data_IF_566053993061
#
_entry.id   IF_566053993061
#
_cell.length_a   1.000
_cell.length_b   1.000
_cell.length_c   1.000
_cell.angle_alpha   90.00
_cell.angle_beta   90.00
_cell.angle_gamma   90.00
#
_symmetry.space_group_name_H-M   'P 1'
#
loop_
_entity.id
_entity.type
_entity.pdbx_description
1 polymer ?
#
# COMPACT_ATOMS: atom_id res chain seq x y z
N UNK A 1 12.52 -4.69 29.26
CA UNK A 1 12.75 -4.93 27.60
C UNK A 1 13.64 -5.37 27.19
N UNK A 2 13.65 -6.84 26.39
CA UNK A 2 14.26 -6.95 25.48
C UNK A 2 15.07 -6.65 24.77
N UNK A 3 16.28 -6.36 24.29
CA UNK A 3 16.94 -6.14 23.34
C UNK A 3 18.19 -6.86 22.82
N UNK A 4 17.99 -6.82 21.70
CA UNK A 4 19.09 -8.03 20.91
C UNK A 4 19.92 -6.94 20.10
N UNK A 5 21.19 -7.34 20.35
CA UNK A 5 22.43 -6.97 19.71
C UNK A 5 22.76 -7.84 18.24
N UNK A 6 22.98 -7.41 17.18
CA UNK A 6 23.09 -8.33 15.78
C UNK A 6 24.40 -7.45 16.08
N UNK A 7 25.40 -8.37 15.51
CA UNK A 7 26.79 -8.46 15.00
C UNK A 7 27.13 -9.35 13.64
N UNK A 8 27.68 -8.78 13.07
CA UNK A 8 27.88 -9.36 11.33
C UNK A 8 27.36 -8.67 9.89
N UNK A 9 27.44 -9.39 9.57
CA UNK A 9 27.37 -8.47 7.37
C UNK A 9 25.52 -8.30 7.75
N UNK A 10 25.65 -6.94 7.16
CA UNK A 10 24.08 -6.31 6.85
C UNK A 10 23.17 -7.75 6.43
N UNK A 11 23.84 -8.29 5.33
CA UNK A 11 22.88 -9.56 4.50
C UNK A 11 23.01 -10.63 5.80
N UNK A 12 23.87 -11.05 6.59
CA UNK A 12 22.97 -12.35 7.44
C UNK A 12 22.61 -11.78 9.09
N UNK A 13 22.08 -10.02 9.09
CA UNK A 13 21.45 -9.69 10.04
C UNK A 13 20.11 -9.55 9.29
N UNK A 14 19.94 -9.35 8.26
CA UNK A 14 18.89 -9.23 7.46
C UNK A 14 17.91 -10.66 7.48
N UNK A 15 18.70 -11.58 7.23
CA UNK A 15 18.11 -13.17 7.20
C UNK A 15 17.92 -13.45 8.77
N UNK A 16 18.50 -13.67 9.65
CA UNK A 16 18.45 -13.42 10.88
C UNK A 16 16.65 -12.66 11.71
N UNK A 17 16.73 -11.32 11.01
CA UNK A 17 15.02 -10.74 11.37
C UNK A 17 14.39 -11.32 10.47
N UNK A 18 14.68 -12.10 9.48
CA UNK A 18 13.17 -12.58 8.65
C UNK A 18 12.79 -13.95 9.85
N UNK A 19 14.02 -14.92 10.08
CA UNK A 19 13.67 -16.24 11.07
C UNK A 19 13.25 -15.39 12.53
N UNK A 20 13.12 -14.17 13.23
CA UNK A 20 12.95 -13.82 14.45
C UNK A 20 11.67 -14.42 14.32
N UNK A 21 11.02 -15.01 15.02
CA UNK A 21 9.90 -15.26 16.21
C UNK A 21 9.33 -14.69 17.64
N UNK A 22 9.13 -13.51 17.46
CA UNK A 22 9.14 -12.81 19.01
C UNK A 22 8.39 -13.18 19.84
N UNK A 23 8.28 -13.67 20.51
CA UNK A 23 7.67 -14.41 22.13
C UNK A 23 6.54 -13.16 22.21
N UNK A 24 5.09 -13.77 21.55
CA UNK A 24 3.93 -13.40 22.30
C UNK A 24 3.15 -12.53 20.96
N UNK A 25 3.43 -11.88 19.64
CA UNK A 25 3.20 -11.29 19.19
C UNK A 25 3.91 -11.29 17.71
N UNK A 26 3.29 -12.33 16.36
CA UNK A 26 4.33 -12.04 15.50
C UNK A 26 3.91 -10.98 14.80
N UNK A 27 5.50 -10.32 13.85
CA UNK A 27 5.58 -9.33 13.63
C UNK A 27 4.97 -9.82 11.88
N UNK A 28 4.11 -8.60 11.44
CA UNK A 28 3.79 -8.93 9.81
C UNK A 28 5.01 -8.49 8.98
N UNK A 29 5.03 -8.68 7.83
CA UNK A 29 5.91 -8.56 6.90
C UNK A 29 6.26 -7.07 6.84
N UNK A 30 5.83 -6.30 6.97
CA UNK A 30 5.92 -4.89 6.92
C UNK A 30 6.81 -4.15 8.06
N UNK A 31 6.25 -5.16 9.00
CA UNK A 31 7.13 -4.65 10.69
C UNK A 31 8.36 -4.92 10.30
N UNK A 32 9.06 -6.43 9.81
CA UNK A 32 9.75 -7.00 9.57
C UNK A 32 11.10 -6.12 8.75
N UNK A 33 9.93 -5.60 7.63
CA UNK A 33 10.63 -4.48 6.40
C UNK A 33 11.10 -3.16 6.86
N UNK A 34 10.27 -3.02 7.75
CA UNK A 34 11.02 -1.41 8.72
C UNK A 34 11.85 -1.87 9.56
N UNK A 35 12.13 -2.58 9.99
CA UNK A 35 13.58 -3.15 10.81
C UNK A 35 14.38 -3.10 9.95
N UNK A 36 14.41 -3.76 9.15
CA UNK A 36 15.46 -4.23 8.01
C UNK A 36 16.04 -2.97 7.61
N UNK A 37 15.34 -2.32 6.86
CA UNK A 37 15.73 -0.93 6.11
C UNK A 37 15.21 0.24 6.69
N UNK A 38 15.73 0.10 8.59
CA UNK A 38 15.48 1.41 9.32
C UNK A 38 16.05 2.83 8.92
N UNK A 39 15.55 3.73 9.14
CA UNK A 39 16.18 4.86 8.97
C UNK A 39 15.50 6.22 8.81
N UNK A 40 16.21 7.60 8.42
CA UNK A 40 15.19 8.73 8.05
C UNK A 40 13.91 8.56 7.51
N UNK A 41 13.92 7.67 6.48
CA UNK A 41 13.08 7.69 5.36
C UNK A 41 11.75 6.89 5.89
N UNK A 42 12.02 5.50 6.60
CA UNK A 42 11.53 4.79 7.13
C UNK A 42 10.66 5.26 8.39
N UNK A 43 11.40 6.04 9.12
CA UNK A 43 10.59 6.78 10.36
C UNK A 43 9.67 7.81 9.86
N UNK A 44 9.90 8.54 8.90
CA UNK A 44 9.09 9.92 8.28
C UNK A 44 7.85 8.55 7.87
N UNK A 45 8.07 7.75 6.92
CA UNK A 45 7.11 6.59 6.38
C UNK A 45 6.21 6.16 7.03
N UNK A 46 6.86 5.87 8.54
CA UNK A 46 5.45 5.11 9.63
C UNK A 46 4.96 6.63 10.08
N UNK A 47 5.62 7.49 10.59
CA UNK A 47 4.81 8.96 11.32
C UNK A 47 3.73 9.17 10.06
N UNK A 48 3.77 9.27 8.89
CA UNK A 48 3.01 9.42 7.66
C UNK A 48 1.57 8.41 7.90
N UNK A 49 2.25 7.21 7.50
CA UNK A 49 1.21 5.98 7.16
C UNK A 49 0.58 5.31 8.53
N UNK A 50 1.23 5.93 9.31
CA UNK A 50 0.35 4.75 10.53
C UNK A 50 -0.04 5.14 11.79
N UNK A 51 -0.24 6.99 11.50
CA UNK A 51 -0.28 7.52 12.79
C UNK A 51 -2.24 7.86 12.68
N UNK A 52 -2.82 7.20 13.42
CA UNK A 52 -4.14 7.06 13.23
C UNK A 52 -5.07 8.24 13.14
N UNK A 53 -4.26 9.84 13.96
CA UNK A 53 -4.70 10.87 13.99
C UNK A 53 -4.51 11.75 12.54
N UNK A 54 -4.09 11.14 11.71
CA UNK A 54 -3.66 11.61 9.74
C UNK A 54 -5.24 11.50 9.63
N UNK A 55 -4.99 12.82 9.25
CA UNK A 55 -7.18 13.67 8.45
C UNK A 55 -7.57 12.86 7.56
N UNK A 56 -6.37 12.11 6.39
CA UNK A 56 -6.55 11.03 5.63
C UNK A 56 -7.03 9.67 5.26
N UNK A 57 -6.56 9.22 6.36
CA UNK A 57 -7.04 8.04 7.14
C UNK A 57 -8.54 7.98 6.63
N UNK A 58 -9.33 8.47 7.16
CA UNK A 58 -10.96 8.56 6.74
C UNK A 58 -10.72 8.18 4.67
N UNK A 59 -10.13 8.94 4.35
CA UNK A 59 -10.26 9.01 3.09
C UNK A 59 -9.85 7.25 2.20
N UNK A 60 -8.60 7.15 3.23
CA UNK A 60 -7.65 6.14 2.72
C UNK A 60 -8.20 4.97 2.78
N UNK A 61 -9.05 4.96 3.92
CA UNK A 61 -10.08 4.08 4.57
C UNK A 61 -10.70 2.98 3.69
N UNK A 62 -11.77 4.57 2.77
CA UNK A 62 -12.73 3.78 1.27
C UNK A 62 -12.21 3.01 0.70
N UNK A 63 -10.81 2.53 0.25
CA UNK A 63 -9.93 2.22 -1.19
C UNK A 63 -9.03 1.01 -0.28
N UNK A 64 -8.84 1.21 1.06
CA UNK A 64 -7.95 -0.23 1.09
C UNK A 64 -8.06 -0.74 2.91
N UNK A 65 -7.83 -2.04 2.27
CA UNK A 65 -8.20 -2.99 3.42
C UNK A 65 -6.90 -3.03 4.63
N UNK A 66 -7.34 -2.71 5.97
CA UNK A 66 -6.56 -3.10 6.89
C UNK A 66 -6.38 -2.10 8.23
N UNK A 67 -5.42 -1.84 8.99
CA UNK A 67 -5.51 -1.31 9.91
C UNK A 67 -3.88 -0.20 9.86
N UNK A 68 -4.40 1.02 10.46
CA UNK A 68 -3.58 1.56 10.33
C UNK A 68 -2.22 1.39 11.33
N UNK A 69 -2.45 1.28 12.79
CA UNK A 69 -1.26 1.00 13.55
C UNK A 69 -0.64 -0.79 13.40
N UNK A 70 -1.14 -1.35 12.19
CA UNK A 70 -0.15 -2.74 11.68
C UNK A 70 0.60 -2.38 10.34
N UNK A 71 0.32 -0.63 10.27
CA UNK A 71 1.22 -0.86 9.06
C UNK A 71 1.15 -1.33 7.45
N UNK A 72 -0.46 -2.20 7.25
CA UNK A 72 -1.22 -1.77 6.43
C UNK A 72 -1.23 -1.35 5.02
N UNK A 73 -1.27 0.15 5.39
CA UNK A 73 -1.44 1.30 4.34
C UNK A 73 -0.22 1.69 4.29
N UNK A 74 0.82 1.70 5.00
CA UNK A 74 2.31 1.80 4.55
C UNK A 74 2.19 0.76 3.70
N UNK A 75 2.64 -0.30 4.00
CA UNK A 75 2.57 -1.66 3.14
C UNK A 75 2.05 -1.36 1.97
N UNK A 76 0.66 -0.73 1.62
CA UNK A 76 -0.17 -0.50 0.79
C UNK A 76 0.98 0.51 -0.28
N UNK A 77 1.26 1.54 0.47
CA UNK A 77 1.77 2.40 0.19
C UNK A 77 3.07 2.47 -0.96
N UNK A 78 3.78 1.64 -0.01
CA UNK A 78 5.19 1.11 -0.83
C UNK A 78 5.09 -0.01 -1.83
N UNK A 79 4.34 -0.78 -2.00
CA UNK A 79 3.83 -1.89 -3.13
C UNK A 79 3.42 -0.56 -4.20
N UNK A 80 2.60 0.07 -4.42
CA UNK A 80 2.12 0.68 -5.27
C UNK A 80 3.17 1.20 -5.67
N UNK A 81 4.07 2.39 -4.91
CA UNK A 81 5.07 3.50 -5.53
C UNK A 81 6.32 2.40 -6.16
N UNK A 82 6.71 1.34 -5.51
CA UNK A 82 7.52 0.38 -6.15
C UNK A 82 7.69 -0.83 -7.15
N UNK A 83 5.78 -0.52 -7.59
CA UNK A 83 5.57 -1.67 -8.46
C UNK A 83 5.68 -2.95 -7.68
N UNK A 84 5.53 -3.25 -6.65
CA UNK A 84 5.37 -4.85 -5.78
C UNK A 84 7.19 -4.93 -5.33
N UNK A 85 8.21 -3.84 -5.52
CA UNK A 85 9.50 -4.38 -5.83
C UNK A 85 9.75 -3.57 -4.34
N UNK A 86 9.19 -3.74 -3.10
CA UNK A 86 9.46 -2.93 -1.90
C UNK A 86 10.48 -3.05 -0.89
N UNK A 87 11.51 -4.20 -1.27
CA UNK A 87 12.51 -3.94 -0.73
C UNK A 87 13.89 -3.34 -1.28
N UNK A 88 13.68 -3.08 -2.73
CA UNK A 88 14.77 -2.98 -4.03
C UNK A 88 14.32 -0.96 -3.39
N UNK A 89 13.23 -0.20 -3.28
CA UNK A 89 12.33 0.75 -3.05
C UNK A 89 13.24 1.34 -1.58
N UNK A 90 12.97 0.35 -0.53
CA UNK A 90 13.42 0.90 0.55
C UNK A 90 14.87 1.38 0.80
N UNK A 91 15.48 0.04 0.60
CA UNK A 91 16.98 -0.07 -0.08
C UNK A 91 17.47 1.18 -0.30
N UNK A 92 16.91 1.79 -1.05
CA UNK A 92 17.41 2.62 -2.26
C UNK A 92 17.25 4.04 -1.96
N UNK A 93 16.25 4.47 -0.97
CA UNK A 93 15.48 5.78 -0.66
C UNK A 93 15.90 5.69 0.86
N UNK A 94 16.51 4.45 1.78
CA UNK A 94 16.65 4.21 3.44
C UNK A 94 17.52 5.78 4.11
N UNK A 95 18.26 6.38 3.51
CA UNK A 95 18.80 7.52 4.18
C UNK A 95 18.25 8.62 3.50
N UNK A 96 16.92 8.88 2.56
CA UNK A 96 16.03 10.22 2.47
C UNK A 96 15.49 10.95 3.44
N UNK A 97 15.82 12.40 3.61
CA UNK A 97 15.47 12.74 4.80
C UNK A 97 13.85 13.19 4.44
N UNK A 98 13.10 12.57 3.25
CA UNK A 98 11.77 12.85 3.03
C UNK A 98 11.23 12.05 2.12
N UNK A 99 9.80 11.88 2.11
CA UNK A 99 8.79 10.92 1.25
C UNK A 99 8.16 11.43 0.58
N UNK A 100 8.53 12.44 0.13
CA UNK A 100 7.64 13.17 -1.06
C UNK A 100 7.01 11.99 -2.32
N UNK A 101 7.79 11.64 -2.69
CA UNK A 101 7.17 10.74 -4.15
C UNK A 101 6.71 9.73 -3.44
N UNK A 102 6.42 8.63 -2.01
CA UNK A 102 5.97 8.20 -1.65
C UNK A 102 4.23 8.28 -1.69
N UNK A 103 4.91 9.77 -0.54
CA UNK A 103 3.40 10.80 -0.27
C UNK A 103 2.35 10.71 -1.50
N UNK A 104 2.97 11.55 -2.40
CA UNK A 104 2.49 12.11 -3.59
C UNK A 104 2.00 11.21 -4.71
N UNK A 105 2.74 9.96 -4.47
CA UNK A 105 2.45 8.85 -5.74
C UNK A 105 0.89 8.24 -5.00
N UNK A 106 1.29 7.61 -3.43
CA UNK A 106 -0.36 7.41 -2.77
C UNK A 106 -1.47 8.02 -3.10
N UNK A 107 -1.20 9.18 -2.45
CA UNK A 107 -2.22 10.31 -2.19
C UNK A 107 -2.97 10.51 -3.96
N UNK A 108 -2.00 10.88 -4.94
CA UNK A 108 -2.59 10.78 -6.47
C UNK A 108 -3.56 9.35 -6.88
N UNK A 109 -3.22 8.07 -6.24
CA UNK A 109 -3.66 6.99 -6.78
C UNK A 109 -4.92 7.37 -6.16
N UNK A 110 -5.31 7.57 -5.11
CA UNK A 110 -6.99 7.79 -4.21
C UNK A 110 -7.22 8.83 -4.58
N UNK A 111 -6.73 10.20 -5.17
CA UNK A 111 -7.48 10.83 -6.03
C UNK A 111 -7.94 10.54 -7.36
N UNK A 112 -7.09 9.83 -7.46
CA UNK A 112 -7.63 9.37 -9.54
C UNK A 112 -8.74 8.67 -8.83
N UNK A 113 -8.94 7.78 -8.10
CA UNK A 113 -10.15 6.16 -7.90
C UNK A 113 -11.29 7.56 -7.39
N UNK A 114 -10.97 7.94 -6.65
CA UNK A 114 -12.20 9.30 -5.83
C UNK A 114 -12.82 10.40 -7.29
N UNK A 115 -12.08 10.47 -8.23
CA UNK A 115 -12.68 10.90 -9.47
C UNK A 115 -13.19 10.55 -10.69
N UNK A 116 -12.93 9.18 -10.26
CA UNK A 116 -13.61 7.85 -11.83
C UNK A 116 -14.50 7.45 -10.96
N UNK A 117 -14.67 7.22 -9.37
CA UNK A 117 -16.07 6.65 -9.37
C UNK A 117 -16.85 7.93 -8.63
N UNK A 118 -17.98 7.92 -8.21
CA UNK A 118 -18.95 8.81 -7.86
C UNK A 118 -19.51 8.61 -6.99
N UNK A 119 -19.16 7.39 -6.40
CA UNK A 119 -19.46 6.63 -5.10
C UNK A 119 -18.73 6.11 -4.52
N UNK A 120 -18.55 5.37 -3.34
CA UNK A 120 -18.10 4.85 -2.71
C UNK A 120 -18.40 3.58 -1.95
N UNK A 121 -18.18 2.23 -2.23
CA UNK A 121 -18.53 1.09 -1.65
C UNK A 121 -17.55 0.73 -0.92
N UNK A 122 -18.19 -0.20 -0.02
CA UNK A 122 -17.13 -0.94 1.06
C UNK A 122 -16.21 -2.58 0.03
N UNK A 123 -16.75 -2.66 -1.00
CA UNK A 123 -15.99 -3.61 -1.81
C UNK A 123 -15.05 -2.89 -2.67
N UNK A 124 -14.52 -1.60 -2.75
CA UNK A 124 -13.57 -0.73 -3.39
C UNK A 124 -12.41 -1.20 -2.50
N UNK A 125 -12.42 -1.60 -1.53
CA UNK A 125 -11.84 -1.76 -0.33
C UNK A 125 -10.68 -2.81 -0.74
N UNK A 126 -9.24 -2.25 -0.69
CA UNK A 126 -8.57 -3.94 -1.02
C UNK A 126 -8.03 -4.38 -2.27
N UNK A 127 -8.77 -3.60 -3.41
CA UNK A 127 -9.08 -3.57 -4.82
C UNK A 127 -6.99 -3.06 -5.59
N UNK A 128 -6.83 -3.44 -6.17
CA UNK A 128 -5.18 -3.36 -6.89
C UNK A 128 -5.41 -1.54 -7.62
N UNK A 129 -5.48 -0.56 -7.03
CA UNK A 129 -5.69 0.64 -7.73
C UNK A 129 -4.77 1.23 -8.16
N UNK A 130 -3.46 1.29 -7.42
CA UNK A 130 -2.11 0.86 -8.04
C UNK A 130 -1.89 0.66 -9.52
N UNK A 131 -2.16 -0.66 -9.60
CA UNK A 131 -1.75 -1.35 -10.92
C UNK A 131 -2.99 -0.21 -12.18
N UNK A 132 -4.62 0.06 -11.50
CA UNK A 132 -4.91 0.60 -12.38
C UNK A 132 -4.77 1.90 -12.44
N UNK A 133 -3.98 2.41 -11.59
CA UNK A 133 -3.75 3.97 -11.94
C UNK A 133 -2.22 3.87 -13.07
N UNK A 134 -1.40 2.75 -12.96
CA UNK A 134 -0.57 2.94 -14.03
C UNK A 134 -0.77 3.03 -15.04
N UNK A 135 -2.11 1.90 -15.17
CA UNK A 135 -2.32 1.69 -16.67
C UNK A 135 -3.41 2.78 -17.23
N UNK A 136 -4.19 3.41 -16.51
CA UNK A 136 -5.42 3.87 -17.09
C UNK A 136 -5.19 5.86 -16.22
N UNK A 137 -4.60 6.45 -15.65
CA UNK A 137 -4.64 8.08 -15.24
C UNK A 137 -4.01 8.60 -16.11
N UNK A 138 -3.27 8.36 -17.06
CA UNK A 138 -2.65 9.46 -18.07
C UNK A 138 -3.71 9.20 -19.20
N UNK A 139 -5.03 8.16 -19.55
CA UNK A 139 -5.48 8.20 -20.45
C UNK A 139 -6.97 9.08 -20.23
N UNK A 140 -7.83 9.12 -21.17
CA UNK A 140 -9.11 9.77 -20.98
C UNK A 140 -10.32 9.10 -20.21
N UNK A 141 -10.83 9.44 -18.95
CA UNK A 141 -11.73 8.51 -18.18
C UNK A 141 -12.60 7.63 -19.40
N UNK A 142 -12.48 6.01 -19.30
CA UNK A 142 -13.15 5.13 -20.00
C UNK A 142 -13.29 4.04 -18.77
N UNK A 143 -14.76 4.11 -18.77
CA UNK A 143 -15.27 3.26 -17.64
C UNK A 143 -15.36 1.84 -18.35
N UNK A 144 -15.16 1.49 -19.50
CA UNK A 144 -15.36 0.28 -20.19
C UNK A 144 -14.07 -0.54 -20.11
N UNK A 145 -13.34 0.13 -20.02
CA UNK A 145 -11.32 -0.15 -19.80
C UNK A 145 -11.29 -0.43 -18.92
N UNK A 146 -11.63 0.25 -18.12
CA UNK A 146 -11.02 -0.07 -16.25
C UNK A 146 -12.21 -1.56 -15.95
N UNK A 147 -13.86 -1.29 -16.44
CA UNK A 147 -14.54 -2.68 -15.99
C UNK A 147 -13.43 -3.66 -16.52
N UNK A 148 -13.00 -3.92 -17.90
CA UNK A 148 -12.33 -5.33 -18.55
C UNK A 148 -11.02 -5.56 -17.86
N UNK A 149 -10.28 -4.45 -17.08
CA UNK A 149 -9.10 -4.77 -16.66
C UNK A 149 -9.75 -5.74 -15.18
N UNK A 150 -10.12 -5.20 -14.47
CA UNK A 150 -10.82 -5.47 -13.07
C UNK A 150 -11.02 -6.96 -13.11
N UNK A 151 -11.69 -7.27 -14.72
CA UNK A 151 -12.39 -8.54 -15.02
C UNK A 151 -11.54 -9.48 -15.21
N UNK A 152 -10.22 -9.02 -15.92
CA UNK A 152 -8.84 -9.51 -15.84
C UNK A 152 -8.06 -9.91 -14.64
N UNK A 153 -8.19 -8.75 -13.79
CA UNK A 153 -7.57 -9.26 -12.54
C UNK A 153 -8.52 -10.43 -11.37
N UNK A 154 -9.51 -9.69 -11.52
CA UNK A 154 -10.53 -10.42 -10.26
C UNK A 154 -11.55 -11.70 -10.71
N UNK A 155 -11.63 -11.75 -11.95
CA UNK A 155 -12.64 -12.92 -13.21
C UNK A 155 -14.07 -12.08 -12.75
N UNK A 156 -15.02 -12.59 -13.82
CA UNK A 156 -16.21 -12.30 -14.13
C UNK A 156 -16.71 -12.16 -13.06
N UNK A 157 -16.73 -13.26 -12.48
CA UNK A 157 -17.93 -13.52 -11.14
C UNK A 157 -17.46 -12.22 -9.98
N UNK A 158 -16.35 -11.95 -10.17
CA UNK A 158 -16.19 -10.65 -9.24
C UNK A 158 -16.84 -9.81 -9.71
N UNK A 159 -17.36 -9.14 -10.86
CA UNK A 159 -18.08 -7.70 -11.18
C UNK A 159 -19.07 -8.28 -10.85
N UNK A 160 -19.98 -9.41 -11.28
CA UNK A 160 -21.03 -9.73 -11.08
C UNK A 160 -21.17 -9.88 -9.71
N UNK A 161 -21.04 -10.45 -8.87
CA UNK A 161 -21.39 -9.94 -7.79
C UNK A 161 -21.02 -8.90 -6.38
N UNK A 162 -19.88 -7.71 -7.35
CA UNK A 162 -20.09 -6.29 -7.14
C UNK A 162 -20.51 -5.46 -7.76
N UNK A 163 -21.41 -5.80 -8.06
CA UNK A 163 -22.42 -5.29 -8.99
C UNK A 163 -23.00 -3.64 -9.13
N UNK A 164 -23.32 -3.38 -7.91
CA UNK A 164 -23.11 -2.29 -7.57
C UNK A 164 -22.00 -1.26 -7.73
N UNK A 165 -20.40 -1.65 -7.34
CA UNK A 165 -19.64 -1.06 -7.67
C UNK A 165 -19.52 -0.34 -9.12
N UNK A 166 -19.68 -1.58 -9.65
CA UNK A 166 -19.41 -1.35 -11.40
C UNK A 166 -20.87 -0.61 -12.33
N UNK A 167 -21.97 -0.95 -11.88
CA UNK A 167 -22.99 -0.32 -12.43
C UNK A 167 -22.96 0.84 -13.02
N UNK A 168 -22.11 1.79 -12.54
CA UNK A 168 -21.78 2.89 -13.08
C UNK A 168 -20.01 2.91 -14.09
N UNK A 169 -19.58 1.83 -13.99
CA UNK A 169 -18.69 1.45 -15.29
C UNK A 169 -19.50 0.75 -16.23
N UNK A 170 -20.38 0.15 -16.33
CA UNK A 170 -20.67 -0.53 -16.79
C UNK A 170 -22.29 0.09 -17.59
N UNK A 171 -22.39 1.09 -17.19
CA UNK A 171 -23.67 1.80 -17.48
C UNK A 171 -23.46 2.54 -18.50
#
# INVERSE_FOLDING_TARGET
>A
LLIYVCEGEESEIKEWFKTINIVGVPLNKQEILNAIYSGEFTTLAKEEFSNSQNTLVNKWSAYINGVVNRQDFLACALNWVSKDNVEDYMSKHRHDNNINELKTYFNSVIDWVDGVFTDVYDEMRGLEWGRLYETYHKQPYDSQAIAKKVSELYGDDFIKNKKGIFEFVLG
#
